data_IF_817029517756
#
_entry.id   IF_817029517756
#
_cell.length_a   1.000
_cell.length_b   1.000
_cell.length_c   1.000
_cell.angle_alpha   90.00
_cell.angle_beta   90.00
_cell.angle_gamma   90.00
#
_symmetry.space_group_name_H-M   'P 1'
#
loop_
_entity.id
_entity.type
_entity.pdbx_description
1 polymer ?
#
# COMPACT_ATOMS: atom_id res chain seq x y z
N UNK A 1 -10.69 9.70 22.09
CA UNK A 1 -11.98 8.58 21.52
C UNK A 1 -12.50 9.31 20.32
N UNK A 2 -12.48 8.31 19.44
CA UNK A 2 -13.15 8.34 18.32
C UNK A 2 -14.39 7.75 18.21
N UNK A 3 -15.53 8.82 18.36
CA UNK A 3 -16.44 8.48 18.65
C UNK A 3 -16.93 8.03 17.58
N UNK A 4 -17.06 8.12 16.10
CA UNK A 4 -17.55 7.70 14.88
C UNK A 4 -16.69 7.01 13.75
N UNK A 5 -16.13 6.10 13.92
CA UNK A 5 -15.51 5.58 12.73
C UNK A 5 -15.83 5.67 11.78
N UNK A 6 -17.21 5.16 10.92
CA UNK A 6 -18.00 5.00 9.84
C UNK A 6 -17.57 6.47 9.59
N UNK A 7 -17.91 7.63 10.24
CA UNK A 7 -18.10 9.19 9.29
C UNK A 7 -17.03 9.24 9.42
N UNK A 8 -15.74 9.18 10.00
CA UNK A 8 -14.25 9.59 9.23
C UNK A 8 -13.60 8.88 8.32
N UNK A 9 -14.14 7.92 8.30
CA UNK A 9 -14.05 6.70 6.95
C UNK A 9 -14.67 7.28 5.90
N UNK A 10 -15.70 7.53 5.05
CA UNK A 10 -16.31 8.28 5.05
C UNK A 10 -15.88 9.74 4.49
N UNK A 11 -15.30 10.48 5.46
CA UNK A 11 -14.90 11.77 5.10
C UNK A 11 -13.53 11.74 4.38
N UNK A 12 -12.80 10.59 4.59
CA UNK A 12 -11.39 10.17 4.22
C UNK A 12 -11.80 9.57 2.59
N UNK A 13 -12.68 8.79 2.45
CA UNK A 13 -13.33 7.97 1.39
C UNK A 13 -13.94 9.64 0.54
N UNK A 14 -14.49 10.50 1.31
CA UNK A 14 -14.92 11.28 0.12
C UNK A 14 -14.27 12.57 -0.73
N UNK A 15 -12.61 13.06 0.45
CA UNK A 15 -11.30 13.48 -0.05
C UNK A 15 -11.29 13.06 -1.69
N UNK A 16 -10.79 11.45 -1.53
CA UNK A 16 -10.27 10.83 -2.89
C UNK A 16 -9.83 11.51 -4.16
N UNK A 17 -11.25 11.52 -4.85
CA UNK A 17 -11.22 12.19 -6.16
C UNK A 17 -10.58 13.54 -5.90
N UNK A 18 -10.18 13.92 -5.22
CA UNK A 18 -9.20 15.58 -4.90
C UNK A 18 -8.15 15.06 -4.86
N UNK A 19 -7.63 14.39 -4.05
CA UNK A 19 -6.48 13.59 -4.15
C UNK A 19 -6.13 12.83 -5.33
N UNK A 20 -6.91 12.31 -6.15
CA UNK A 20 -6.64 11.73 -7.53
C UNK A 20 -6.09 12.83 -8.62
N UNK A 21 -6.95 14.15 -8.50
CA UNK A 21 -6.79 15.32 -8.97
C UNK A 21 -5.63 15.58 -8.58
N UNK A 22 -5.21 16.09 -7.91
CA UNK A 22 -3.54 16.63 -7.15
C UNK A 22 -2.61 15.23 -7.80
N UNK A 23 -2.86 14.02 -7.72
CA UNK A 23 -2.12 13.35 -7.86
C UNK A 23 -1.85 13.52 -9.87
N UNK A 24 -2.85 13.29 -10.14
CA UNK A 24 -2.61 13.59 -11.84
C UNK A 24 -2.02 14.72 -12.45
N UNK A 25 -2.45 15.81 -11.17
CA UNK A 25 -1.20 17.15 -11.66
C UNK A 25 0.27 16.66 -11.42
N UNK A 26 0.19 16.08 -10.62
CA UNK A 26 1.90 15.48 -9.93
C UNK A 26 2.68 14.20 -11.46
N UNK A 27 1.53 14.14 -12.07
CA UNK A 27 2.44 13.29 -13.08
C UNK A 27 3.13 14.14 -14.51
N UNK A 28 2.77 15.68 -14.21
CA UNK A 28 3.48 16.55 -14.82
C UNK A 28 4.52 16.63 -15.33
N UNK A 29 4.68 16.02 -13.63
CA UNK A 29 6.26 16.18 -13.97
C UNK A 29 7.12 14.55 -14.64
N UNK A 30 6.40 13.95 -15.51
CA UNK A 30 6.70 12.53 -15.94
C UNK A 30 7.09 12.66 -17.20
N UNK A 31 6.32 14.22 -17.84
CA UNK A 31 6.93 14.49 -19.03
C UNK A 31 8.08 14.40 -20.08
N UNK A 32 9.12 14.89 -19.20
CA UNK A 32 9.94 14.79 -20.01
C UNK A 32 10.79 13.37 -20.15
N UNK A 33 9.92 12.63 -19.09
CA UNK A 33 10.60 11.03 -18.84
C UNK A 33 9.49 10.32 -20.14
N UNK A 34 8.52 10.72 -20.41
CA UNK A 34 7.64 10.22 -21.53
C UNK A 34 8.10 10.74 -23.05
N UNK A 35 8.49 12.00 -22.81
CA UNK A 35 9.02 12.65 -24.23
C UNK A 35 10.49 11.75 -24.72
N UNK A 36 11.13 11.25 -23.86
CA UNK A 36 12.73 10.97 -23.74
C UNK A 36 12.19 9.53 -24.40
N UNK A 37 10.71 8.65 -23.94
CA UNK A 37 10.84 7.40 -24.69
C UNK A 37 9.97 7.64 -25.97
N UNK A 38 9.37 8.51 -26.23
CA UNK A 38 8.35 8.69 -27.42
C UNK A 38 9.70 9.15 -28.87
N UNK A 39 10.29 9.91 -28.36
CA UNK A 39 11.52 10.30 -28.96
C UNK A 39 12.68 8.79 -29.57
N UNK A 40 12.83 8.32 -28.09
CA UNK A 40 13.63 7.06 -28.32
C UNK A 40 13.34 6.18 -29.69
N UNK A 41 11.72 5.42 -29.03
CA UNK A 41 11.10 4.67 -30.07
C UNK A 41 10.79 5.22 -31.32
N UNK A 42 10.51 6.61 -31.85
CA UNK A 42 10.73 7.49 -32.67
C UNK A 42 11.97 7.08 -33.57
N UNK A 43 13.52 7.12 -32.64
CA UNK A 43 14.59 7.01 -33.50
C UNK A 43 14.68 5.49 -33.83
N UNK A 44 13.90 4.86 -33.15
CA UNK A 44 14.44 3.44 -33.51
C UNK A 44 13.48 3.09 -34.44
N UNK A 45 12.62 2.89 -34.63
CA UNK A 45 11.29 2.94 -35.77
C UNK A 45 11.87 3.60 -37.19
N UNK A 46 11.59 4.82 -36.87
CA UNK A 46 12.14 5.42 -38.04
C UNK A 46 13.82 5.03 -38.62
N UNK A 47 14.09 4.56 -38.64
CA UNK A 47 15.62 3.94 -38.82
C UNK A 47 15.33 2.52 -40.06
N UNK A 48 13.70 2.09 -39.89
CA UNK A 48 12.78 0.78 -40.33
C UNK A 48 12.03 1.09 -41.48
N UNK A 49 11.55 2.37 -41.52
CA UNK A 49 10.39 2.83 -42.58
C UNK A 49 10.78 2.71 -43.82
N UNK A 50 10.63 1.05 -45.13
CA UNK A 50 10.28 1.61 -45.63
C UNK A 50 8.96 2.33 -46.59
N UNK A 51 9.01 3.16 -47.23
CA UNK A 51 8.21 4.34 -48.12
C UNK A 51 6.85 3.75 -48.56
N UNK A 52 6.98 2.39 -48.40
CA UNK A 52 5.61 1.65 -48.58
C UNK A 52 4.81 0.88 -48.22
N UNK A 53 4.77 0.76 -46.88
CA UNK A 53 3.58 0.63 -45.94
C UNK A 53 2.73 1.91 -45.08
N UNK A 54 1.43 1.56 -45.62
CA UNK A 54 0.23 2.88 -44.40
C UNK A 54 1.20 2.59 -43.43
N UNK A 55 0.93 3.57 -42.80
CA UNK A 55 1.56 3.38 -41.13
C UNK A 55 0.47 2.34 -40.11
N UNK A 56 1.39 1.40 -39.85
CA UNK A 56 0.77 0.52 -38.94
C UNK A 56 0.04 1.56 -37.89
N UNK A 57 -1.31 0.88 -37.18
CA UNK A 57 -1.57 1.98 -36.01
C UNK A 57 -0.58 1.16 -34.99
N UNK A 58 0.32 2.20 -34.56
CA UNK A 58 0.98 2.46 -33.99
C UNK A 58 1.00 2.42 -32.64
N UNK A 59 0.41 2.01 -31.77
CA UNK A 59 -0.24 2.53 -29.92
C UNK A 59 1.40 3.22 -29.38
N UNK A 60 0.77 4.28 -28.99
CA UNK A 60 1.58 5.50 -28.88
C UNK A 60 1.96 4.98 -27.37
N UNK A 61 3.20 5.11 -26.83
CA UNK A 61 3.80 5.12 -25.49
C UNK A 61 2.72 5.47 -24.31
N UNK A 62 2.67 5.17 -23.93
CA UNK A 62 1.67 5.33 -22.40
C UNK A 62 0.69 6.56 -22.91
N UNK A 63 -0.61 5.64 -23.34
CA UNK A 63 -1.23 6.60 -23.93
C UNK A 63 -2.57 6.87 -22.69
N UNK A 64 -3.00 6.28 -21.31
CA UNK A 64 -3.25 7.19 -20.67
C UNK A 64 -2.47 7.88 -19.81
N UNK A 65 -1.24 7.43 -19.39
CA UNK A 65 -0.27 8.75 -19.00
C UNK A 65 -0.44 10.03 -20.01
N UNK A 66 -0.35 10.03 -20.88
CA UNK A 66 0.08 10.86 -22.35
C UNK A 66 -1.54 11.57 -22.15
N UNK A 67 -2.63 11.27 -21.96
CA UNK A 67 -3.76 11.74 -22.08
C UNK A 67 -4.10 12.18 -20.44
N UNK A 68 -3.64 11.72 -19.57
CA UNK A 68 -3.60 12.82 -18.25
C UNK A 68 -3.03 13.60 -18.27
N UNK A 69 -1.73 13.64 -18.69
CA UNK A 69 -0.66 14.64 -18.73
C UNK A 69 -1.71 15.94 -19.70
N UNK A 70 -1.81 15.50 -20.75
CA UNK A 70 -2.39 16.64 -22.01
C UNK A 70 -3.55 17.24 -21.42
N UNK A 71 -4.14 16.32 -20.53
CA UNK A 71 -5.49 16.59 -20.73
C UNK A 71 -6.43 17.47 -19.10
N UNK A 72 -5.61 16.40 -18.10
CA UNK A 72 -5.81 16.04 -16.44
C UNK A 72 -6.54 15.14 -16.43
N UNK A 73 -7.64 15.15 -15.67
CA UNK A 73 -8.36 14.20 -14.69
C UNK A 73 -9.29 14.21 -15.30
N UNK A 74 -9.40 13.29 -16.56
CA UNK A 74 -10.90 13.21 -17.24
C UNK A 74 -11.26 12.13 -16.83
N UNK A 75 -12.63 12.24 -17.59
CA UNK A 75 -14.07 10.85 -17.00
C UNK A 75 -13.75 9.80 -17.72
N UNK A 76 -13.81 8.85 -17.36
CA UNK A 76 -14.19 7.31 -17.92
C UNK A 76 -14.89 7.12 -19.45
N UNK A 77 -16.02 8.47 -19.46
CA UNK A 77 -16.42 8.51 -20.85
C UNK A 77 -15.67 9.12 -21.84
N UNK A 78 -14.68 10.04 -21.70
CA UNK A 78 -13.90 11.20 -22.70
C UNK A 78 -12.82 9.60 -22.91
N UNK A 79 -12.00 9.49 -21.98
CA UNK A 79 -11.31 7.78 -22.11
C UNK A 79 -11.78 6.95 -22.96
N UNK A 80 -12.92 6.25 -23.04
CA UNK A 80 -13.67 5.63 -23.85
C UNK A 80 -13.71 5.72 -25.04
N UNK A 81 -14.12 7.06 -25.08
CA UNK A 81 -15.08 7.45 -26.30
C UNK A 81 -14.20 8.30 -27.16
N UNK A 82 -13.28 9.23 -26.28
CA UNK A 82 -12.59 10.10 -27.62
C UNK A 82 -13.19 11.20 -27.14
N UNK A 83 -14.16 11.34 -26.82
CA UNK A 83 -14.62 12.86 -26.46
C UNK A 83 -15.96 13.18 -25.02
N UNK A 84 -15.75 14.36 -24.99
CA UNK A 84 -16.41 14.94 -23.94
C UNK A 84 -17.94 14.74 -24.16
N UNK A 85 -18.41 14.49 -22.86
CA UNK A 85 -20.05 13.98 -23.02
C UNK A 85 -21.01 15.46 -22.76
N UNK A 86 -22.04 15.69 -23.70
CA UNK A 86 -22.98 16.90 -23.67
C UNK A 86 -23.22 16.75 -22.11
N UNK A 87 -23.75 16.10 -21.50
CA UNK A 87 -24.63 15.62 -20.45
C UNK A 87 -24.01 15.19 -19.00
N UNK A 88 -23.55 15.44 -18.11
CA UNK A 88 -23.07 14.00 -17.47
C UNK A 88 -24.29 14.50 -16.43
N UNK A 89 -24.76 12.58 -15.84
CA UNK A 89 -25.62 12.42 -15.15
C UNK A 89 -25.25 11.49 -13.54
N UNK A 90 -25.99 11.03 -12.80
CA UNK A 90 -25.38 10.66 -11.62
C UNK A 90 -24.48 9.78 -11.69
N UNK A 91 -23.37 9.63 -11.12
CA UNK A 91 -22.02 8.62 -10.85
C UNK A 91 -22.95 7.45 -9.59
N UNK A 92 -22.71 6.21 -9.32
CA UNK A 92 -22.78 5.30 -8.88
C UNK A 92 -21.72 5.43 -7.90
N UNK A 93 -21.08 6.33 -7.70
CA UNK A 93 -20.62 7.21 -5.77
C UNK A 93 -21.66 7.20 -5.14
N UNK A 94 -21.30 6.51 -4.11
CA UNK A 94 -22.84 6.24 -2.98
C UNK A 94 -21.72 7.39 -2.07
N UNK A 95 -20.85 7.60 -1.71
CA UNK A 95 -20.20 8.22 -0.51
C UNK A 95 -20.56 9.64 -0.02
N UNK A 96 -20.97 10.78 -1.12
CA UNK A 96 -21.94 11.46 -1.02
C UNK A 96 -23.25 11.38 -0.21
N UNK A 97 -24.06 10.28 -0.60
CA UNK A 97 -24.97 10.28 0.56
C UNK A 97 -24.89 9.50 1.70
N UNK A 98 -24.50 8.60 1.60
CA UNK A 98 -23.98 8.02 3.34
C UNK A 98 -23.18 9.22 3.71
N UNK A 99 -22.50 9.85 3.94
CA UNK A 99 -21.80 10.95 4.01
C UNK A 99 -23.18 11.53 4.76
N UNK A 100 -23.83 12.03 4.47
CA UNK A 100 -25.06 12.75 4.32
C UNK A 100 -25.86 12.41 5.59
N UNK A 101 -26.44 10.68 5.01
CA UNK A 101 -27.21 10.08 5.84
C UNK A 101 -26.23 10.01 7.37
N UNK A 102 -24.98 9.82 7.64
CA UNK A 102 -24.57 9.64 8.58
C UNK A 102 -24.09 10.93 9.81
N UNK A 103 -23.53 12.15 9.15
CA UNK A 103 -23.95 13.22 9.59
C UNK A 103 -25.18 13.84 10.23
N UNK A 104 -26.14 13.17 9.59
CA UNK A 104 -27.47 13.39 10.38
C UNK A 104 -27.66 12.06 11.27
N UNK A 105 -27.63 11.54 11.33
CA UNK A 105 -27.59 10.35 12.27
C UNK A 105 -26.79 11.08 13.72
N UNK A 106 -25.25 11.24 13.41
CA UNK A 106 -24.22 11.85 14.62
C UNK A 106 -24.86 13.10 15.54
N UNK A 107 -25.84 14.20 14.56
CA UNK A 107 -26.59 15.53 14.81
C UNK A 107 -27.29 15.12 15.64
N UNK A 108 -28.64 13.89 15.16
CA UNK A 108 -29.85 13.50 16.03
C UNK A 108 -29.56 13.45 17.56
N UNK A 109 -28.31 12.05 17.32
CA UNK A 109 -27.86 11.48 18.64
C UNK A 109 -27.07 12.11 19.58
N UNK A 110 -26.71 13.79 19.01
CA UNK A 110 -26.03 14.35 19.68
C UNK A 110 -27.11 15.39 20.32
N UNK A 111 -28.50 15.52 19.52
CA UNK A 111 -29.28 16.70 19.95
C UNK A 111 -30.26 15.72 21.30
N UNK A 112 -30.43 14.40 21.14
CA UNK A 112 -31.13 13.20 22.10
C UNK A 112 -30.18 13.48 23.24
N UNK A 113 -28.84 13.66 23.33
CA UNK A 113 -27.87 13.51 24.56
C UNK A 113 -28.07 14.88 25.31
N UNK A 114 -28.58 15.77 24.53
CA UNK A 114 -28.98 17.36 25.16
C UNK A 114 -30.26 17.49 25.55
N UNK A 115 -30.98 16.63 24.85
CA UNK A 115 -32.34 16.51 25.27
C UNK A 115 -32.66 15.75 26.90
N UNK A 116 -31.90 14.31 26.89
CA UNK A 116 -31.82 13.63 28.32
C UNK A 116 -30.86 14.04 29.55
N UNK A 117 -30.88 15.61 29.74
CA UNK A 117 -30.90 16.12 31.06
C UNK A 117 -31.57 16.43 31.68
N UNK A 118 -32.61 15.73 32.18
CA UNK A 118 -33.82 15.73 33.41
C UNK A 118 -34.50 14.46 33.08
N UNK A 119 -34.69 13.55 33.50
CA UNK A 119 -35.21 13.05 34.34
C UNK A 119 -34.45 11.79 35.15
N UNK A 120 -34.51 12.31 36.67
CA UNK A 120 -33.98 10.92 37.63
C UNK A 120 -35.11 10.20 37.53
N UNK A 121 -35.03 9.16 37.37
CA UNK A 121 -35.45 7.71 38.32
C UNK A 121 -35.43 6.35 37.70
N UNK A 122 -35.19 5.76 37.95
CA UNK A 122 -35.00 3.98 37.43
C UNK A 122 -33.82 3.42 36.63
N UNK A 123 -33.21 3.46 37.40
CA UNK A 123 -32.17 2.12 37.18
C UNK A 123 -32.72 0.63 37.45
N UNK A 124 -32.87 -0.09 36.26
CA UNK A 124 -33.50 -1.42 36.32
C UNK A 124 -31.91 -2.03 36.80
N UNK A 125 -31.34 -2.63 37.76
CA UNK A 125 -30.58 -3.53 38.37
C UNK A 125 -30.92 -4.81 37.70
N UNK A 126 -29.67 -5.10 36.54
CA UNK A 126 -29.45 -6.40 36.57
C UNK A 126 -28.25 -6.65 35.45
N UNK A 127 -26.94 -6.30 36.28
CA UNK A 127 -25.77 -6.60 35.85
C UNK A 127 -25.45 -7.89 35.87
N UNK A 128 -25.62 -8.43 34.77
CA UNK A 128 -25.19 -10.03 34.71
C UNK A 128 -23.65 -10.45 35.09
N UNK A 129 -23.05 -9.86 35.98
CA UNK A 129 -22.10 -10.37 36.81
C UNK A 129 -21.90 -11.35 36.33
N UNK A 130 -21.24 -11.61 34.77
CA UNK A 130 -20.63 -13.00 34.71
C UNK A 130 -18.92 -13.38 35.65
N UNK A 131 -19.48 -13.96 36.74
CA UNK A 131 -18.42 -14.66 37.47
C UNK A 131 -17.31 -15.07 37.00
N UNK A 132 -16.11 -14.80 36.60
CA UNK A 132 -15.11 -15.51 35.95
C UNK A 132 -14.46 -16.21 37.53
N UNK A 133 -14.86 -17.81 37.44
CA UNK A 133 -14.01 -18.41 38.73
C UNK A 133 -12.40 -18.58 38.11
N UNK A 134 -12.00 -18.08 39.40
CA UNK A 134 -10.86 -17.78 39.14
C UNK A 134 -9.83 -19.28 39.39
N UNK A 135 -10.73 -20.57 39.28
CA UNK A 135 -9.66 -22.04 39.04
C UNK A 135 -10.12 -22.45 38.00
N UNK A 136 -10.67 -21.97 36.52
CA UNK A 136 -10.54 -22.22 35.10
C UNK A 136 -9.17 -21.34 34.78
N UNK A 137 -7.97 -22.12 35.10
CA UNK A 137 -6.82 -21.94 34.25
C UNK A 137 -6.72 -23.03 33.26
N UNK A 138 -8.07 -22.76 32.31
CA UNK A 138 -7.81 -23.44 30.93
C UNK A 138 -7.95 -22.11 30.12
N UNK A 139 -6.29 -22.62 29.96
CA UNK A 139 -5.55 -21.62 29.12
C UNK A 139 -6.35 -21.59 27.42
N UNK A 140 -6.94 -20.63 27.34
CA UNK A 140 -7.91 -20.52 25.78
C UNK A 140 -6.41 -20.42 24.50
N UNK A 141 -6.34 -21.92 24.49
CA UNK A 141 -5.02 -21.44 23.38
C UNK A 141 -5.74 -21.05 21.94
N UNK A 142 -5.63 -19.67 21.62
CA UNK A 142 -5.71 -18.91 20.37
C UNK A 142 -4.66 -19.40 19.83
N UNK A 143 -4.04 -20.14 19.30
CA UNK A 143 -2.93 -21.03 18.44
C UNK A 143 -2.12 -19.80 17.80
N UNK A 144 -0.79 -19.99 17.46
CA UNK A 144 0.08 -18.85 16.91
C UNK A 144 -0.69 -18.08 15.99
N UNK A 145 -0.59 -17.06 15.58
CA UNK A 145 -0.75 -15.75 14.80
C UNK A 145 -0.50 -16.16 13.39
N UNK A 146 -1.03 -16.53 12.64
CA UNK A 146 -0.47 -17.04 11.33
C UNK A 146 -0.62 -15.04 10.87
N UNK A 147 0.64 -14.60 10.94
CA UNK A 147 0.66 -13.57 10.46
C UNK A 147 1.31 -13.49 8.48
N UNK A 148 1.03 -14.61 8.38
CA UNK A 148 1.68 -14.75 6.27
C UNK A 148 0.05 -14.33 5.67
N UNK A 149 -0.81 -13.97 6.12
CA UNK A 149 -2.14 -13.32 5.86
C UNK A 149 -2.05 -12.38 5.36
N UNK A 150 -0.95 -11.50 5.66
CA UNK A 150 -0.94 -10.02 4.97
C UNK A 150 -0.60 -10.14 3.27
N UNK A 151 0.02 -11.68 2.89
CA UNK A 151 0.16 -11.19 1.71
C UNK A 151 -1.16 -12.43 0.74
N UNK A 152 -2.24 -11.31 0.44
CA UNK A 152 -2.86 -12.13 -1.12
C UNK A 152 -3.92 -10.96 -0.96
N UNK A 153 -3.55 -9.57 -1.63
CA UNK A 153 -4.55 -8.93 -2.14
C UNK A 153 -4.90 -9.84 -3.56
N UNK A 154 -5.79 -10.41 -3.32
CA UNK A 154 -6.44 -10.99 -4.72
C UNK A 154 -7.19 -10.15 -5.30
N UNK A 155 -6.67 -9.82 -6.49
CA UNK A 155 -7.44 -8.50 -7.12
C UNK A 155 -8.77 -9.40 -7.61
N UNK A 156 -10.22 -9.82 -7.02
CA UNK A 156 -10.97 -10.25 -7.44
C UNK A 156 -11.42 -9.51 -8.95
N UNK A 157 -10.99 -10.38 -10.13
CA UNK A 157 -11.30 -10.24 -11.59
C UNK A 157 -12.72 -10.54 -11.20
N UNK A 158 -13.63 -9.41 -11.37
CA UNK A 158 -15.32 -9.60 -11.38
C UNK A 158 -15.30 -10.39 -13.00
N UNK A 159 -16.20 -11.44 -12.49
CA UNK A 159 -16.45 -12.79 -12.85
C UNK A 159 -17.65 -12.28 -14.00
N UNK A 160 -17.36 -12.22 -15.42
CA UNK A 160 -18.25 -11.81 -16.40
C UNK A 160 -19.73 -13.00 -16.74
N UNK A 161 -20.92 -12.15 -16.22
CA UNK A 161 -21.93 -13.01 -16.55
C UNK A 161 -21.97 -13.34 -17.65
N UNK A 162 -21.40 -14.19 -18.03
CA UNK A 162 -22.19 -14.72 -19.55
C UNK A 162 -23.38 -15.16 -19.49
N UNK A 163 -24.32 -14.22 -20.13
CA UNK A 163 -25.80 -14.68 -20.63
C UNK A 163 -26.20 -15.57 -21.63
N UNK A 164 -25.67 -17.12 -20.95
CA UNK A 164 -25.94 -18.34 -22.33
C UNK A 164 -27.16 -18.64 -21.97
N UNK A 165 -28.06 -18.43 -23.15
CA UNK A 165 -29.29 -19.75 -22.96
C UNK A 165 -29.29 -20.35 -24.16
N UNK A 166 -29.19 -21.97 -24.05
CA UNK A 166 -29.06 -22.76 -24.96
C UNK A 166 -30.36 -23.17 -25.47
N UNK A 167 -30.00 -23.38 -26.69
CA UNK A 167 -30.93 -24.10 -27.67
C UNK A 167 -29.83 -24.21 -28.94
N UNK A 168 -29.52 -25.30 -29.54
CA UNK A 168 -28.77 -26.07 -30.86
C UNK A 168 -29.90 -26.48 -31.73
N UNK A 169 -29.54 -27.32 -32.97
CA UNK A 169 -28.01 -27.27 -33.52
C UNK A 169 -28.31 -27.17 -34.96
N UNK A 170 -26.43 -27.25 -35.47
CA UNK A 170 -26.69 -27.45 -37.27
C UNK A 170 -26.90 -26.96 -38.09
N UNK A 171 -26.03 -25.92 -38.68
CA UNK A 171 -25.37 -26.70 -40.50
C UNK A 171 -23.93 -25.51 -40.20
N UNK A 172 -22.92 -26.41 -41.74
CA UNK A 172 -21.84 -25.34 -41.53
C UNK A 172 -21.56 -24.95 -42.49
N UNK A 173 -20.65 -24.06 -43.25
CA UNK A 173 -19.80 -23.33 -44.09
C UNK A 173 -20.33 -21.96 -44.63
N UNK A 174 -19.55 -20.94 -44.19
CA UNK A 174 -19.33 -19.91 -45.18
C UNK A 174 -18.01 -18.78 -44.82
N UNK A 175 -16.82 -18.50 -45.19
CA UNK A 175 -15.81 -17.87 -45.32
C UNK A 175 -15.94 -16.49 -44.44
N UNK A 176 -14.88 -15.81 -43.64
CA UNK A 176 -14.17 -14.74 -43.64
C UNK A 176 -14.72 -13.64 -44.44
N UNK A 177 -15.48 -12.64 -44.02
CA UNK A 177 -15.10 -11.05 -44.22
C UNK A 177 -15.63 -10.34 -43.38
N UNK A 178 -14.85 -9.74 -42.26
CA UNK A 178 -15.48 -8.93 -41.40
C UNK A 178 -15.43 -7.84 -41.92
N UNK A 179 -16.36 -6.63 -42.45
CA UNK A 179 -17.12 -5.59 -43.23
C UNK A 179 -17.79 -4.96 -41.53
N UNK A 180 -16.79 -3.85 -41.50
CA UNK A 180 -17.18 -3.12 -40.32
C UNK A 180 -18.71 -2.49 -40.88
N UNK A 181 -19.86 -3.00 -39.69
CA UNK A 181 -21.33 -2.39 -40.53
C UNK A 181 -21.64 -1.48 -39.54
N UNK A 182 -21.46 0.13 -39.57
CA UNK A 182 -21.71 1.36 -39.15
C UNK A 182 -23.12 1.12 -39.81
N UNK A 183 -24.19 1.06 -38.08
CA UNK A 183 -25.40 1.42 -38.99
C UNK A 183 -26.21 2.55 -38.79
N UNK A 184 -25.84 2.74 -40.11
CA UNK A 184 -26.47 4.43 -40.66
C UNK A 184 -28.05 4.00 -40.48
N UNK A 185 -28.52 4.81 -39.29
CA UNK A 185 -29.73 4.95 -38.98
C UNK A 185 -30.50 6.31 -38.39
N UNK A 186 -30.99 6.96 -39.19
CA UNK A 186 -31.74 7.97 -38.72
C UNK A 186 -32.72 7.67 -37.86
N UNK A 187 -32.16 7.81 -36.51
CA UNK A 187 -32.97 7.93 -35.18
C UNK A 187 -32.37 8.72 -34.27
N UNK A 188 -33.18 9.76 -33.92
CA UNK A 188 -33.28 11.00 -32.84
C UNK A 188 -31.72 11.48 -32.22
N UNK A 189 -31.22 12.05 -32.42
CA UNK A 189 -29.70 12.00 -31.96
C UNK A 189 -30.02 12.32 -30.17
N UNK A 190 -29.63 10.88 -29.83
CA UNK A 190 -30.32 10.62 -27.98
C UNK A 190 -28.50 11.45 -27.78
N UNK A 191 -28.60 12.28 -26.70
CA UNK A 191 -27.35 13.43 -26.09
C UNK A 191 -26.75 12.38 -25.39
N UNK A 192 -24.99 12.35 -25.99
CA UNK A 192 -24.07 11.98 -25.30
C UNK A 192 -24.22 11.97 -24.19
N UNK A 193 -24.34 11.53 -23.38
CA UNK A 193 -24.66 11.37 -21.77
C UNK A 193 -23.83 10.33 -20.58
N UNK A 194 -22.49 10.76 -20.06
CA UNK A 194 -21.95 9.70 -19.16
C UNK A 194 -22.85 9.81 -17.85
N UNK A 195 -23.54 8.40 -17.45
CA UNK A 195 -24.01 7.79 -16.20
C UNK A 195 -23.69 7.07 -15.76
N UNK A 196 -23.51 6.92 -14.49
CA UNK A 196 -22.87 5.74 -13.45
C UNK A 196 -21.93 6.00 -13.75
N UNK A 197 -21.54 4.54 -14.34
CA UNK A 197 -19.43 4.27 -14.11
C UNK A 197 -19.25 5.45 -15.40
N UNK A 198 -19.48 5.76 -16.27
CA UNK A 198 -19.10 6.64 -17.23
C UNK A 198 -19.04 7.71 -16.98
N UNK A 199 -19.70 8.00 -15.88
CA UNK A 199 -19.35 9.41 -14.84
C UNK A 199 -18.49 9.83 -14.11
N UNK A 200 -17.83 8.39 -13.76
CA UNK A 200 -16.69 9.11 -12.57
C UNK A 200 -15.69 9.24 -13.36
N UNK A 201 -14.25 9.93 -12.39
CA UNK A 201 -13.20 10.40 -12.86
C UNK A 201 -12.27 9.08 -13.34
N UNK A 202 -11.62 9.48 -14.39
CA UNK A 202 -10.74 8.01 -14.83
C UNK A 202 -9.75 7.15 -13.38
N UNK A 203 -9.59 7.61 -13.06
CA UNK A 203 -8.69 7.47 -11.83
C UNK A 203 -9.58 6.30 -10.68
N UNK A 204 -10.81 6.99 -10.52
CA UNK A 204 -11.87 6.22 -9.79
C UNK A 204 -12.31 4.86 -10.32
N UNK A 205 -12.17 4.71 -11.72
CA UNK A 205 -12.37 3.46 -12.22
C UNK A 205 -11.53 2.31 -12.05
N UNK A 206 -11.17 0.80 -11.85
CA UNK A 206 -10.13 0.03 -11.58
C UNK A 206 -9.72 -0.21 -12.84
N UNK A 207 -10.49 -0.23 -14.01
CA UNK A 207 -9.99 0.11 -15.60
C UNK A 207 -9.03 1.39 -15.84
N UNK A 208 -9.46 2.30 -15.02
CA UNK A 208 -8.46 3.72 -15.82
C UNK A 208 -7.04 3.75 -14.36
N UNK A 209 -7.42 3.00 -13.37
CA UNK A 209 -6.24 2.88 -12.96
C UNK A 209 -5.19 1.84 -12.98
N UNK A 210 -6.08 0.92 -13.27
CA UNK A 210 -5.13 -0.59 -13.80
C UNK A 210 -4.23 0.12 -15.14
N UNK A 211 -4.85 0.70 -16.26
CA UNK A 211 -4.27 1.23 -17.94
C UNK A 211 -3.33 2.31 -17.33
N UNK A 212 -3.16 3.08 -16.28
CA UNK A 212 -2.28 4.26 -15.92
C UNK A 212 -0.72 3.38 -14.87
N UNK A 213 -1.40 2.21 -14.66
CA UNK A 213 -0.31 1.28 -13.82
C UNK A 213 0.92 0.35 -14.87
N UNK A 214 -0.16 -0.11 -15.79
CA UNK A 214 0.34 -0.45 -17.04
C UNK A 214 1.41 0.60 -17.51
N UNK A 215 0.75 1.32 -17.56
CA UNK A 215 1.56 2.80 -18.30
C UNK A 215 3.31 3.02 -17.85
N UNK A 216 2.57 2.69 -16.33
CA UNK A 216 3.72 3.82 -15.22
C UNK A 216 5.10 2.78 -15.22
N UNK A 217 4.65 0.95 -15.72
CA UNK A 217 5.61 -0.42 -15.52
C UNK A 217 5.98 0.10 -16.92
N UNK A 218 5.68 0.40 -18.26
CA UNK A 218 6.33 0.16 -18.95
C UNK A 218 7.07 1.25 -19.36
N UNK A 219 6.81 2.82 -18.35
CA UNK A 219 7.77 3.59 -18.48
C UNK A 219 8.96 3.05 -17.77
N UNK A 220 8.66 2.93 -16.13
CA UNK A 220 9.96 2.41 -15.45
C UNK A 220 10.98 1.39 -15.81
N UNK A 221 10.28 0.50 -16.80
CA UNK A 221 10.87 -0.83 -17.62
C UNK A 221 11.54 -0.30 -18.89
N UNK A 222 11.80 0.88 -19.21
CA UNK A 222 12.33 1.55 -20.69
C UNK A 222 13.46 2.60 -20.20
N UNK A 223 13.15 3.34 -18.75
CA UNK A 223 13.93 4.22 -18.14
C UNK A 223 14.91 3.13 -17.57
N UNK A 224 14.63 2.24 -16.59
CA UNK A 224 15.63 1.13 -15.91
C UNK A 224 17.01 0.45 -17.29
N UNK A 225 16.52 -0.04 -18.38
CA UNK A 225 17.10 -0.42 -20.03
C UNK A 225 17.71 0.60 -19.94
N UNK A 226 16.88 1.92 -20.22
CA UNK A 226 18.03 3.34 -20.74
C UNK A 226 19.29 3.01 -20.19
N UNK A 227 19.23 3.46 -18.64
CA UNK A 227 20.22 3.32 -17.48
C UNK A 227 21.11 2.23 -17.85
N UNK A 228 20.90 0.81 -17.84
CA UNK A 228 21.75 0.04 -17.72
C UNK A 228 22.58 0.15 -18.93
N UNK A 229 22.13 0.37 -20.78
CA UNK A 229 23.07 0.99 -21.17
C UNK A 229 23.70 1.70 -21.34
N UNK A 230 22.74 3.29 -20.66
CA UNK A 230 24.14 4.23 -20.49
C UNK A 230 25.54 3.84 -19.87
N UNK A 231 25.23 2.91 -18.58
CA UNK A 231 26.50 2.86 -17.51
C UNK A 231 27.45 1.47 -18.33
N UNK A 232 27.03 0.78 -19.02
CA UNK A 232 27.71 -0.13 -19.89
C UNK A 232 28.68 0.18 -20.89
N UNK A 233 28.09 1.71 -21.56
CA UNK A 233 28.65 2.48 -22.07
C UNK A 233 30.11 3.37 -21.52
N UNK A 234 29.77 4.22 -20.26
CA UNK A 234 30.82 4.64 -19.44
C UNK A 234 31.62 3.26 -18.90
N UNK A 235 31.49 2.20 -18.33
CA UNK A 235 32.48 1.08 -18.05
C UNK A 235 33.47 0.83 -19.37
N UNK A 236 32.98 0.92 -20.86
CA UNK A 236 33.43 0.05 -21.75
C UNK A 236 34.48 1.52 -22.31
N UNK A 237 33.86 2.81 -22.03
CA UNK A 237 34.73 4.05 -22.56
C UNK A 237 36.28 3.87 -21.68
N UNK A 238 36.29 3.35 -20.17
CA UNK A 238 37.16 3.55 -19.12
C UNK A 238 38.03 1.95 -19.75
N UNK A 239 37.47 0.56 -19.89
CA UNK A 239 38.34 -0.12 -20.20
C UNK A 239 39.18 0.21 -21.73
N UNK A 240 38.26 0.87 -22.62
CA UNK A 240 39.13 1.51 -23.73
C UNK A 240 40.43 1.92 -23.91
N UNK A 241 40.22 2.65 -22.63
CA UNK A 241 41.12 3.86 -22.22
C UNK A 241 42.43 3.52 -21.40
N UNK A 242 42.18 2.18 -21.02
CA UNK A 242 43.72 1.42 -20.57
C UNK A 242 43.96 0.55 -21.93
N UNK A 243 43.27 0.41 -22.76
CA UNK A 243 43.97 -0.36 -24.16
C UNK A 243 44.44 0.60 -24.77
N UNK A 244 45.11 1.61 -24.90
CA UNK A 244 45.43 2.34 -25.95
C UNK A 244 47.07 2.20 -25.55
N UNK A 245 47.71 1.95 -25.03
CA UNK A 245 49.26 1.21 -25.37
C UNK A 245 48.92 -0.28 -25.38
N UNK A 246 48.81 -0.94 -26.28
CA UNK A 246 49.42 -2.05 -26.91
C UNK A 246 48.15 -3.16 -28.40
N UNK A 247 48.71 -2.87 -29.07
CA UNK A 247 48.72 -4.19 -30.58
C UNK A 247 46.94 -5.02 -30.54
N UNK A 248 46.70 -4.74 -31.52
CA UNK A 248 45.54 -5.14 -32.07
C UNK A 248 45.70 -6.94 -31.30
N UNK A 249 44.69 -6.94 -30.57
CA UNK A 249 44.18 -8.41 -30.35
C UNK A 249 42.47 -8.33 -30.61
N UNK A 250 41.71 -9.12 -31.19
CA UNK A 250 40.62 -9.42 -31.48
C UNK A 250 40.51 -10.63 -30.43
N UNK A 251 39.41 -9.81 -29.14
CA UNK A 251 39.34 -11.43 -28.38
C UNK A 251 38.20 -11.74 -28.74
N UNK A 252 37.63 -13.22 -29.15
CA UNK A 252 36.42 -13.30 -29.25
C UNK A 252 35.42 -13.63 -28.08
N UNK A 253 34.81 -12.41 -27.29
CA UNK A 253 34.18 -13.12 -26.00
C UNK A 253 32.63 -13.55 -26.19
N UNK A 254 32.47 -14.26 -26.30
CA UNK A 254 31.22 -15.28 -26.29
C UNK A 254 29.64 -14.55 -25.89
N UNK A 255 29.24 -13.65 -26.66
CA UNK A 255 27.86 -13.01 -26.64
C UNK A 255 27.32 -12.19 -27.85
N UNK A 256 26.55 -13.87 -28.50
CA UNK A 256 26.36 -13.20 -29.60
C UNK A 256 24.82 -12.72 -29.73
N UNK A 257 24.68 -10.80 -29.73
CA UNK A 257 23.26 -10.60 -30.33
C UNK A 257 22.14 -9.79 -29.85
N UNK A 258 22.90 -8.72 -29.61
CA UNK A 258 21.76 -7.60 -28.94
C UNK A 258 22.97 -6.32 -29.23
N UNK A 259 24.16 -6.26 -28.19
CA UNK A 259 25.03 -5.31 -27.82
C UNK A 259 25.58 -4.25 -28.90
N UNK A 260 25.68 -4.67 -29.62
CA UNK A 260 26.50 -3.77 -30.72
C UNK A 260 25.88 -2.75 -31.58
N UNK A 261 24.50 -2.98 -32.12
CA UNK A 261 23.50 -2.72 -32.35
C UNK A 261 22.83 -1.71 -31.60
N UNK A 262 22.36 -1.73 -30.44
CA UNK A 262 21.75 -0.49 -29.41
C UNK A 262 22.83 0.36 -29.49
N UNK A 263 24.17 0.24 -29.47
CA UNK A 263 25.03 1.24 -28.93
C UNK A 263 25.41 2.13 -29.96
N UNK A 264 24.93 1.09 -31.72
CA UNK A 264 25.48 2.12 -32.39
C UNK A 264 24.21 2.92 -32.99
N UNK A 265 23.36 2.76 -32.44
CA UNK A 265 21.72 3.00 -32.26
C UNK A 265 21.95 4.48 -31.42
N UNK A 266 22.45 4.33 -30.29
CA UNK A 266 22.53 5.40 -29.07
C UNK A 266 23.46 6.57 -29.64
N UNK A 267 24.96 5.81 -30.37
CA UNK A 267 25.79 7.35 -30.72
C UNK A 267 25.29 7.98 -31.86
N UNK A 268 24.19 7.25 -32.84
CA UNK A 268 23.87 8.80 -33.89
C UNK A 268 22.64 9.29 -33.58
N UNK A 269 22.52 9.00 -32.02
CA UNK A 269 21.17 9.50 -31.33
C UNK A 269 21.36 11.44 -31.52
N UNK A 270 20.01 11.64 -31.94
CA UNK A 270 19.96 13.04 -31.90
C UNK A 270 20.17 13.64 -30.47
N UNK A 271 21.09 14.96 -30.37
CA UNK A 271 21.14 15.89 -28.79
C UNK A 271 19.88 16.14 -28.25
N UNK A 272 18.33 15.87 -28.27
CA UNK A 272 17.35 15.73 -27.32
C UNK A 272 17.33 14.11 -26.81
N UNK A 273 18.53 13.38 -26.92
CA UNK A 273 18.87 11.95 -26.53
C UNK A 273 19.72 12.02 -25.27
N UNK A 274 20.48 13.30 -25.06
CA UNK A 274 21.44 13.41 -24.30
C UNK A 274 20.83 13.47 -22.73
N UNK A 275 20.87 12.64 -22.06
CA UNK A 275 20.84 12.72 -20.86
C UNK A 275 21.89 11.60 -19.81
N UNK A 276 22.01 12.69 -18.84
CA UNK A 276 22.81 11.90 -17.93
C UNK A 276 21.96 10.84 -16.83
N UNK A 277 23.52 9.73 -16.53
CA UNK A 277 22.88 8.84 -15.78
C UNK A 277 21.94 8.66 -14.57
N UNK A 278 22.16 10.38 -13.96
CA UNK A 278 21.61 10.78 -12.89
C UNK A 278 20.66 11.68 -13.26
N UNK A 279 20.00 11.91 -14.55
CA UNK A 279 19.00 12.81 -15.17
C UNK A 279 18.16 11.74 -14.86
N UNK A 280 18.29 10.22 -15.61
CA UNK A 280 17.62 9.19 -15.76
C UNK A 280 17.06 8.24 -14.66
N UNK A 281 18.40 8.23 -13.38
CA UNK A 281 18.00 7.94 -12.02
C UNK A 281 16.83 8.90 -11.38
N UNK A 282 16.60 10.29 -11.51
CA UNK A 282 16.10 11.42 -10.76
C UNK A 282 13.88 10.93 -11.79
N UNK A 283 14.23 10.77 -13.10
CA UNK A 283 12.70 10.06 -13.91
C UNK A 283 12.51 8.70 -13.29
N UNK A 284 13.48 7.43 -13.06
CA UNK A 284 13.06 6.44 -12.52
C UNK A 284 12.53 6.62 -10.84
N UNK A 285 13.14 7.47 -10.14
CA UNK A 285 12.59 7.83 -8.65
C UNK A 285 11.09 8.52 -8.60
N UNK A 286 10.76 9.22 -9.67
CA UNK A 286 9.57 9.94 -9.89
C UNK A 286 8.46 8.82 -10.36
N UNK A 287 8.81 7.92 -11.40
CA UNK A 287 8.06 7.30 -11.56
C UNK A 287 7.63 6.22 -10.66
N UNK A 288 8.57 5.75 -9.61
CA UNK A 288 8.68 4.69 -8.49
C UNK A 288 7.45 5.84 -7.42
N UNK A 289 7.97 6.84 -7.19
CA UNK A 289 6.80 7.82 -6.27
C UNK A 289 5.50 7.69 -6.97
N UNK A 290 4.96 8.06 -8.17
CA UNK A 290 3.55 7.71 -9.14
C UNK A 290 3.45 6.68 -8.59
N UNK A 291 4.10 5.14 -8.74
CA UNK A 291 3.91 4.41 -8.98
C UNK A 291 3.20 3.95 -7.41
N UNK A 292 4.09 4.11 -6.08
CA UNK A 292 3.70 4.15 -4.32
C UNK A 292 2.60 4.83 -4.71
N UNK A 293 2.36 6.22 -5.03
CA UNK A 293 1.07 6.62 -4.77
C UNK A 293 -0.36 5.96 -5.03
N UNK A 294 -0.31 5.31 -5.96
CA UNK A 294 -1.47 4.81 -6.72
C UNK A 294 -1.69 3.37 -6.06
N UNK A 295 -0.60 2.74 -5.56
CA UNK A 295 -0.53 1.28 -4.82
C UNK A 295 -1.04 1.22 -3.37
N UNK A 296 -0.76 1.91 -2.83
CA UNK A 296 -1.36 2.58 -1.46
C UNK A 296 -2.83 1.65 -1.05
N UNK A 297 -2.03 0.96 0.00
CA UNK A 297 -2.64 -0.02 0.49
C UNK A 297 -4.24 1.11 1.39
N UNK A 298 -4.04 2.15 1.55
CA UNK A 298 -4.90 2.99 2.00
C UNK A 298 -5.82 3.54 0.84
N UNK A 299 -5.35 3.85 0.02
CA UNK A 299 -5.98 4.27 -1.27
C UNK A 299 -7.26 3.22 -2.10
N UNK A 300 -6.19 1.99 -1.83
CA UNK A 300 -6.64 0.76 -2.09
C UNK A 300 -8.29 0.50 -1.42
N UNK A 301 -8.21 0.69 0.13
CA UNK A 301 -9.44 0.85 0.99
C UNK A 301 -10.63 1.84 0.71
N UNK A 302 -10.13 3.02 0.45
CA UNK A 302 -10.79 3.96 0.35
C UNK A 302 -11.74 3.80 -0.83
N UNK A 303 -11.08 3.25 -2.09
CA UNK A 303 -11.69 2.94 -3.25
C UNK A 303 -12.15 2.15 -3.16
N UNK A 304 -12.07 0.85 -2.27
CA UNK A 304 -13.54 -0.10 -2.12
C UNK A 304 -14.71 0.34 -0.96
N UNK A 305 -14.40 1.51 0.05
CA UNK A 305 -15.45 2.24 0.70
C UNK A 305 -16.54 3.14 -0.67
N UNK A 306 -15.80 3.68 -1.88
CA UNK A 306 -16.73 4.15 -2.66
C UNK A 306 -17.56 2.93 -4.01
N UNK A 307 -16.60 1.87 -4.07
CA UNK A 307 -17.24 1.10 -4.83
C UNK A 307 -18.01 0.09 -4.44
N UNK A 308 -18.28 -0.43 -3.33
CA UNK A 308 -18.40 -1.47 -2.44
C UNK A 308 -19.93 -1.01 -1.48
N UNK A 309 -20.86 -1.32 -1.29
CA UNK A 309 -21.94 -0.97 -0.09
C UNK A 309 -21.84 -1.33 0.45
N UNK A 310 -21.02 -2.49 0.69
CA UNK A 310 -21.12 -3.14 2.14
C UNK A 310 -19.36 -3.57 2.73
N UNK A 311 -18.58 -2.60 1.96
CA UNK A 311 -16.86 -2.46 2.82
C UNK A 311 -16.93 -1.66 3.78
N UNK A 312 -17.44 -0.48 3.73
CA UNK A 312 -17.72 0.38 4.94
C UNK A 312 -18.10 -0.49 6.25
N UNK A 313 -19.26 -0.83 6.65
CA UNK A 313 -19.55 -1.91 7.75
C UNK A 313 -18.74 -2.61 8.05
N UNK A 314 -18.26 -3.25 6.94
CA UNK A 314 -17.07 -4.43 7.07
C UNK A 314 -15.99 -4.25 7.71
N UNK A 315 -15.46 -3.07 7.09
CA UNK A 315 -14.12 -2.56 7.87
C UNK A 315 -14.30 -1.86 9.02
N UNK A 316 -15.40 -0.86 9.61
CA UNK A 316 -15.93 -0.88 11.06
C UNK A 316 -15.66 -2.00 11.47
N UNK A 317 -16.37 -2.90 11.56
CA UNK A 317 -16.54 -3.84 12.10
C UNK A 317 -14.83 -4.06 12.62
N UNK A 318 -14.54 -4.85 11.98
CA UNK A 318 -12.92 -5.17 11.66
C UNK A 318 -12.10 -4.32 12.80
N UNK A 319 -12.15 -2.66 12.63
CA UNK A 319 -11.35 -2.00 13.27
C UNK A 319 -12.34 -1.76 14.58
N UNK A 320 -13.67 -2.01 15.36
CA UNK A 320 -13.61 -2.40 16.54
C UNK A 320 -13.46 -3.28 16.98
N UNK A 321 -13.45 -4.56 16.06
CA UNK A 321 -12.69 -5.66 16.74
C UNK A 321 -11.10 -5.20 17.32
N UNK A 322 -10.71 -4.84 16.31
CA UNK A 322 -8.84 -4.53 16.64
C UNK A 322 -8.62 -3.61 17.67
N UNK A 323 -9.74 -2.57 18.27
CA UNK A 323 -9.80 -1.77 19.55
C UNK A 323 -9.97 -2.40 20.38
N UNK A 324 -10.91 -3.30 20.47
CA UNK A 324 -10.83 -4.54 20.82
C UNK A 324 -10.12 -4.90 22.00
N UNK A 325 -9.49 -5.80 20.61
CA UNK A 325 -8.25 -6.66 21.12
C UNK A 325 -7.21 -5.88 21.70
N UNK A 326 -7.00 -4.62 21.24
CA UNK A 326 -5.81 -3.59 21.46
C UNK A 326 -6.12 -3.16 23.18
N UNK A 327 -7.42 -3.31 23.55
CA UNK A 327 -8.30 -2.66 24.51
C UNK A 327 -7.51 -3.73 25.73
N UNK A 328 -7.89 -5.34 25.73
CA UNK A 328 -7.80 -6.61 26.42
C UNK A 328 -6.14 -6.75 26.81
N UNK A 329 -5.37 -6.80 25.31
CA UNK A 329 -4.49 -6.69 25.52
C UNK A 329 -3.38 -5.62 26.64
N UNK A 330 -3.82 -3.99 26.63
CA UNK A 330 -3.65 -3.12 27.53
C UNK A 330 -4.08 -3.46 28.77
N UNK A 331 -4.98 -4.29 29.00
CA UNK A 331 -5.65 -4.41 30.54
C UNK A 331 -4.77 -5.69 31.24
N UNK A 332 -4.53 -6.77 30.15
CA UNK A 332 -3.40 -7.84 30.54
C UNK A 332 -1.96 -6.86 30.93
N UNK A 333 -1.66 -6.18 30.07
CA UNK A 333 -0.27 -5.48 30.52
C UNK A 333 -0.18 -5.09 31.85
N UNK A 334 -1.32 -4.21 32.08
CA UNK A 334 -1.38 -3.23 33.25
C UNK A 334 -1.68 -4.15 34.30
N UNK A 335 -2.33 -5.42 34.21
CA UNK A 335 -2.33 -6.68 35.23
C UNK A 335 -1.40 -6.97 35.60
N UNK A 336 -0.56 -7.36 34.33
CA UNK A 336 0.73 -8.19 35.02
C UNK A 336 1.70 -7.40 35.16
N UNK A 337 2.13 -6.33 35.30
CA UNK A 337 2.89 -4.53 35.64
C UNK A 337 2.40 -4.53 36.97
N UNK A 338 1.11 -4.88 37.19
CA UNK A 338 0.97 -4.83 38.60
C UNK A 338 1.64 -5.91 39.57
N UNK A 339 1.43 -7.09 39.25
CA UNK A 339 2.12 -8.13 39.59
C UNK A 339 3.46 -8.45 39.73
N UNK A 340 4.45 -7.87 38.62
CA UNK A 340 5.43 -7.81 38.94
C UNK A 340 5.99 -6.80 39.79
N UNK A 341 5.53 -5.54 39.93
CA UNK A 341 5.59 -4.55 41.00
C UNK A 341 5.24 -4.76 42.32
N UNK A 342 4.62 -5.49 42.31
CA UNK A 342 3.84 -7.02 43.70
C UNK A 342 4.99 -7.80 44.02
N UNK A 343 5.77 -8.50 43.61
CA UNK A 343 6.51 -9.31 43.66
C UNK A 343 8.11 -8.34 43.77
N UNK A 344 8.02 -7.25 42.81
CA UNK A 344 9.52 -6.62 42.95
C UNK A 344 9.63 -6.12 45.04
N UNK A 345 8.11 -4.94 45.12
CA UNK A 345 8.43 -5.05 46.65
C UNK A 345 8.46 -6.12 47.60
N UNK A 346 7.85 -7.20 47.20
CA UNK A 346 8.14 -8.65 47.85
C UNK A 346 9.57 -9.05 47.90
N UNK A 347 10.29 -9.11 46.94
CA UNK A 347 11.68 -9.35 46.61
C UNK A 347 12.49 -8.20 47.53
N UNK A 348 12.34 -7.05 47.38
CA UNK A 348 12.48 -5.81 48.28
C UNK A 348 12.82 -6.29 50.16
N UNK A 349 11.36 -6.46 50.39
CA UNK A 349 11.39 -6.70 51.80
C UNK A 349 11.95 -8.06 52.41
N UNK A 350 12.04 -9.13 51.44
CA UNK A 350 13.00 -10.13 51.71
C UNK A 350 14.73 -9.99 51.48
N UNK A 351 15.25 -9.46 50.79
CA UNK A 351 16.28 -8.89 50.37
C UNK A 351 16.50 -7.83 51.83
N UNK A 352 15.86 -6.92 52.15
CA UNK A 352 16.13 -6.49 53.55
C UNK A 352 16.67 -7.42 54.80
N UNK A 353 15.28 -8.37 55.02
CA UNK A 353 15.60 -9.23 55.95
C UNK A 353 16.84 -10.27 55.85
N UNK A 354 17.32 -10.35 55.33
CA UNK A 354 18.42 -11.10 54.87
C UNK A 354 19.68 -10.44 55.41
N UNK A 355 19.78 -8.97 54.67
CA UNK A 355 20.82 -8.22 55.09
C UNK A 355 21.07 -7.97 56.56
N UNK A 356 19.68 -7.72 56.87
CA UNK A 356 19.36 -8.02 58.50
C UNK A 356 19.79 -8.82 59.08
N UNK A 357 19.94 -10.14 58.84
CA UNK A 357 19.86 -11.61 59.53
C UNK A 357 21.28 -11.72 59.23
N UNK A 358 21.91 -11.14 57.89
CA UNK A 358 23.36 -11.53 57.96
C UNK A 358 23.77 -10.36 58.73
N UNK A 359 23.48 -8.81 59.22
CA UNK A 359 24.58 -8.57 60.22
C UNK A 359 24.46 -9.14 61.48
N UNK A 360 23.13 -10.06 61.95
CA UNK A 360 23.15 -10.51 63.66
C UNK A 360 23.87 -11.01 63.10
N UNK A 361 24.37 -12.32 62.20
CA UNK A 361 25.28 -13.21 62.19
C UNK A 361 26.44 -13.04 62.60
N UNK A 362 26.70 -12.02 61.30
CA UNK A 362 28.42 -11.50 61.68
C UNK A 362 28.37 -10.84 62.87
N UNK A 363 27.52 -10.07 63.58
CA UNK A 363 27.84 -9.69 65.30
C UNK A 363 28.06 -10.81 66.19
N UNK A 364 27.10 -12.54 65.49
CA UNK A 364 27.24 -13.55 66.54
C UNK A 364 28.82 -13.88 66.43
N UNK A 365 28.57 -13.91 65.52
CA UNK A 365 30.30 -14.49 65.37
C UNK A 365 31.47 -14.09 65.92
N UNK A 366 31.61 -12.68 65.82
CA UNK A 366 32.49 -11.50 66.26
C UNK A 366 32.56 -11.56 67.82
N UNK A 367 31.24 -11.98 68.39
CA UNK A 367 30.94 -12.46 70.02
C UNK A 367 31.69 -13.54 70.26
N UNK A 368 31.08 -14.39 69.55
CA UNK A 368 32.16 -15.98 69.52
C UNK A 368 33.48 -16.25 69.88
N UNK A 369 34.33 -15.06 68.64
CA UNK A 369 35.39 -15.18 68.34
C UNK A 369 36.36 -14.67 69.23
N UNK A 370 35.54 -13.67 70.20
CA UNK A 370 36.26 -12.55 71.15
C UNK A 370 36.27 -13.46 72.46
N UNK A 371 34.91 -14.34 72.84
CA UNK A 371 34.66 -15.01 73.96
C UNK A 371 35.54 -16.02 73.59
N UNK A 372 36.05 -16.97 72.54
CA UNK A 372 36.64 -17.91 72.40
C UNK A 372 38.15 -17.77 72.71
N UNK A 373 38.66 -16.29 72.18
CA UNK A 373 39.42 -15.59 71.96
C UNK A 373 40.22 -15.18 73.83
N UNK A 374 39.17 -15.45 74.52
CA UNK A 374 39.68 -14.80 75.73
C UNK A 374 40.08 -16.44 76.98
N UNK A 375 39.00 -17.18 76.57
CA UNK A 375 39.07 -18.58 76.62
C UNK A 375 40.75 -19.52 75.91
N UNK A 376 40.64 -19.06 75.42
CA UNK A 376 41.91 -19.92 75.08
C UNK A 376 43.57 -19.34 74.90
N UNK A 377 43.37 -18.01 75.19
CA UNK A 377 44.86 -16.50 75.70
C UNK A 377 45.67 -16.77 74.08
N UNK A 378 44.39 -16.93 73.11
CA UNK A 378 45.13 -16.95 71.41
C UNK A 378 44.18 -16.59 70.25
N UNK A 379 44.38 -15.92 69.66
CA UNK A 379 43.44 -15.27 68.24
C UNK A 379 42.53 -16.50 67.88
N UNK A 380 41.46 -16.14 68.32
CA UNK A 380 40.57 -17.70 67.20
C UNK A 380 39.71 -16.99 66.53
N UNK A 381 39.81 -17.15 65.11
CA UNK A 381 39.13 -16.82 63.87
C UNK A 381 38.21 -18.69 63.65
N UNK A 382 36.64 -17.84 63.48
CA UNK A 382 35.49 -19.02 62.92
C UNK A 382 36.11 -19.26 61.19
N UNK A 383 36.47 -20.12 61.00
CA UNK A 383 36.77 -20.40 59.07
C UNK A 383 35.44 -21.10 58.82
N UNK A 384 34.35 -20.83 57.68
CA UNK A 384 34.07 -21.50 57.37
C UNK A 384 32.38 -21.11 57.58
N UNK A 385 31.97 -19.65 57.80
CA UNK A 385 30.43 -18.85 57.83
C UNK A 385 29.90 -18.37 56.91
N UNK A 386 28.91 -19.07 56.79
CA UNK A 386 27.53 -17.98 55.91
C UNK A 386 27.66 -17.03 55.80
N UNK A 387 28.72 -16.10 56.14
CA UNK A 387 28.89 -14.69 55.92
C UNK A 387 29.47 -14.03 55.22
N UNK A 388 29.96 -14.82 54.32
CA UNK A 388 30.73 -14.29 52.90
C UNK A 388 30.37 -14.56 51.70
N UNK A 389 29.19 -15.03 51.26
CA UNK A 389 27.97 -15.16 49.78
C UNK A 389 27.14 -13.65 49.83
#
# INVERSE_FOLDING_TARGET
KEENIRLRLLEEAGKVPMLLTEFVHSLTSLKTALQLYVSFKNFVLGGFQDDYHEPEKFYGCCPTLKLLIDSGHVMVFTWKNGCEPEHIERSDDFVPFLLQQEKMKVNQLSMELCQNVFTDSNVPSELNEILWDENEVGAIDFGPFDVESVENIEFERENMVSTSSSGTPDNPNVDSASQSNVPSSINERKPIVASGASARYLLDSVDGRQALLNDLLELNAFLQRFQEDLLERLDNESEHQLSRTGCNAFKPSGGIGCDTIQNIIIQNAPNDLSYTSNDISRMIELVKEALNKLTTSSLSQLMMIRTRIGYLDRLTDRLLDYRRQVELARTRCSQTQKLIDKALMEQQEKTTQLAQLKNYCKKLVSFLEDELSRICNRQVQITGQFCDL
#
